data_IF_094822670229
#
_entry.id   IF_094822670229
#
_cell.length_a   1.000
_cell.length_b   1.000
_cell.length_c   1.000
_cell.angle_alpha   90.00
_cell.angle_beta   90.00
_cell.angle_gamma   90.00
#
_symmetry.space_group_name_H-M   'P 1'
#
loop_
_entity.id
_entity.type
_entity.pdbx_description
1 polymer ?
#
# COMPACT_ATOMS: atom_id res chain seq x y z
N UNK A 1 -20.07 12.84 -13.48
CA UNK A 1 -19.18 11.55 -12.80
C UNK A 1 -19.98 10.44 -13.33
N UNK A 2 -19.89 10.05 -14.94
CA UNK A 2 -20.34 9.01 -15.27
C UNK A 2 -20.46 7.53 -14.29
N UNK A 3 -21.19 7.04 -13.60
CA UNK A 3 -21.10 5.76 -12.45
C UNK A 3 -20.88 4.63 -13.81
N UNK A 4 -19.29 4.17 -13.77
CA UNK A 4 -19.65 2.63 -14.53
C UNK A 4 -20.35 1.80 -13.51
N UNK A 5 -20.99 1.11 -13.87
CA UNK A 5 -21.69 0.23 -13.75
C UNK A 5 -20.97 -1.48 -12.89
N UNK A 6 -19.72 -0.83 -12.21
CA UNK A 6 -19.26 -2.10 -11.97
C UNK A 6 -20.00 -3.21 -11.58
N UNK A 7 -20.17 -4.53 -11.53
CA UNK A 7 -20.65 -5.72 -11.20
C UNK A 7 -20.40 -6.29 -10.27
N UNK A 8 -21.16 -6.50 -9.04
CA UNK A 8 -21.07 -6.53 -7.98
C UNK A 8 -19.38 -7.84 -7.60
N UNK A 9 -19.76 -8.39 -8.72
CA UNK A 9 -18.33 -9.61 -8.83
C UNK A 9 -17.04 -8.80 -8.77
N UNK A 10 -16.14 -7.84 -9.49
CA UNK A 10 -15.64 -6.96 -9.87
C UNK A 10 -15.29 -6.17 -8.30
N UNK A 11 -16.03 -4.93 -7.89
CA UNK A 11 -15.92 -4.86 -6.43
C UNK A 11 -15.61 -6.04 -5.53
N UNK A 12 -16.16 -7.00 -5.49
CA UNK A 12 -15.56 -8.39 -4.26
C UNK A 12 -14.30 -8.41 -4.81
N UNK A 13 -13.90 -8.63 -6.12
CA UNK A 13 -12.30 -9.22 -6.93
C UNK A 13 -11.66 -8.00 -6.09
N UNK A 14 -11.90 -7.16 -6.39
CA UNK A 14 -11.06 -5.38 -5.82
C UNK A 14 -10.73 -5.59 -4.21
N UNK A 15 -12.08 -5.78 -3.23
CA UNK A 15 -11.64 -6.16 -1.96
C UNK A 15 -10.90 -7.00 -1.69
N UNK A 16 -11.37 -8.10 -2.40
CA UNK A 16 -9.96 -9.46 -2.27
C UNK A 16 -8.43 -9.26 -2.31
N UNK A 17 -8.38 -8.12 -3.73
CA UNK A 17 -6.96 -8.08 -4.24
C UNK A 17 -6.46 -6.75 -2.86
N UNK A 18 -7.17 -5.62 -2.21
CA UNK A 18 -6.98 -5.25 -1.59
C UNK A 18 -6.84 -5.85 -0.21
N UNK A 19 -7.77 -6.45 0.26
CA UNK A 19 -6.72 -7.80 1.62
C UNK A 19 -5.73 -8.25 1.13
N UNK A 20 -5.30 -8.90 0.02
CA UNK A 20 -4.10 -9.26 -0.22
C UNK A 20 -2.93 -8.55 -0.35
N UNK A 21 -3.19 -7.07 -0.19
CA UNK A 21 -1.89 -6.28 -0.19
C UNK A 21 -1.69 -5.85 1.05
N UNK A 22 -2.99 -5.50 1.91
CA UNK A 22 -2.77 -5.39 3.21
C UNK A 22 -2.08 -6.79 4.39
N UNK A 23 -2.62 -7.84 3.97
CA UNK A 23 -1.86 -8.95 4.83
C UNK A 23 -0.14 -8.54 4.15
N UNK A 24 -0.26 -8.87 2.77
CA UNK A 24 1.00 -8.40 2.26
C UNK A 24 1.76 -7.15 3.12
N UNK A 25 0.90 -5.87 3.25
CA UNK A 25 1.75 -4.81 3.83
C UNK A 25 2.19 -5.12 5.32
N UNK A 26 1.15 -5.73 6.15
CA UNK A 26 1.26 -6.55 7.79
C UNK A 26 2.51 -7.09 7.54
N UNK A 27 2.70 -8.54 6.61
CA UNK A 27 3.82 -9.22 6.46
C UNK A 27 4.98 -8.49 6.58
N UNK A 28 5.11 -7.71 5.65
CA UNK A 28 6.40 -6.81 5.40
C UNK A 28 6.89 -5.82 6.66
N UNK A 29 5.57 -5.24 7.23
CA UNK A 29 5.75 -4.17 8.43
C UNK A 29 6.26 -5.26 10.27
N UNK A 30 5.37 -5.93 9.95
CA UNK A 30 5.62 -6.76 11.26
C UNK A 30 7.47 -7.50 11.21
N UNK A 31 7.98 -7.92 9.93
CA UNK A 31 9.45 -7.75 10.18
C UNK A 31 9.90 -6.77 10.60
N UNK A 32 9.66 -5.84 10.11
CA UNK A 32 10.31 -4.08 11.30
C UNK A 32 10.21 -4.04 12.20
N UNK A 33 9.12 -5.13 13.09
CA UNK A 33 8.81 -4.31 14.21
C UNK A 33 8.99 -5.39 15.18
N UNK A 34 9.47 -6.84 14.45
CA UNK A 34 9.76 -7.87 15.71
C UNK A 34 11.24 -8.05 16.02
N UNK A 35 12.07 -7.90 14.93
CA UNK A 35 13.27 -7.80 14.56
C UNK A 35 14.12 -7.97 15.86
N UNK A 36 14.27 -6.64 16.34
CA UNK A 36 14.84 -6.36 17.57
C UNK A 36 14.28 -7.59 18.50
N UNK A 37 13.22 -7.37 19.60
CA UNK A 37 12.71 -8.44 20.10
C UNK A 37 12.73 -9.68 20.01
N UNK A 38 12.62 -10.23 18.90
CA UNK A 38 13.40 -11.55 18.20
C UNK A 38 14.91 -11.98 18.81
N UNK A 39 15.46 -10.78 17.88
CA UNK A 39 16.90 -10.87 17.27
C UNK A 39 17.49 -11.16 19.25
N UNK A 40 17.05 -10.53 20.47
CA UNK A 40 17.42 -10.07 21.36
C UNK A 40 16.50 -11.48 22.54
N UNK A 41 15.87 -12.28 21.52
CA UNK A 41 15.69 -13.34 22.51
C UNK A 41 14.58 -13.20 23.57
N UNK A 42 13.57 -11.98 23.98
CA UNK A 42 12.84 -10.86 24.49
C UNK A 42 11.58 -11.90 24.45
N UNK A 43 11.06 -12.03 23.07
CA UNK A 43 10.45 -12.87 22.54
C UNK A 43 10.27 -14.09 21.85
N UNK A 44 9.74 -15.19 21.73
CA UNK A 44 9.57 -16.02 20.71
C UNK A 44 8.79 -15.72 19.26
N UNK A 45 9.21 -16.09 18.23
CA UNK A 45 8.50 -15.65 16.80
C UNK A 45 7.19 -15.58 16.91
N UNK A 46 6.44 -16.29 17.08
CA UNK A 46 5.27 -16.59 17.18
C UNK A 46 4.53 -15.49 18.28
N UNK A 47 5.07 -15.35 19.09
CA UNK A 47 4.62 -14.43 20.39
C UNK A 47 4.66 -13.03 20.06
N UNK A 48 6.01 -12.70 19.37
CA UNK A 48 6.03 -11.58 18.60
C UNK A 48 5.65 -11.22 17.34
N UNK A 49 4.82 -11.95 16.59
CA UNK A 49 3.98 -11.65 15.64
C UNK A 49 2.71 -11.57 15.84
N UNK A 50 2.17 -11.92 17.20
CA UNK A 50 1.48 -12.13 17.85
C UNK A 50 0.78 -10.84 18.35
N UNK A 51 2.10 -10.13 18.95
CA UNK A 51 2.15 -9.02 19.39
C UNK A 51 1.89 -8.04 18.78
N UNK A 52 2.84 -8.09 17.22
CA UNK A 52 2.74 -6.78 16.65
C UNK A 52 1.27 -7.26 15.84
N UNK A 53 0.33 -8.58 15.83
CA UNK A 53 -0.74 -8.44 15.06
C UNK A 53 -1.62 -7.51 15.72
N UNK A 54 -2.08 -7.54 17.44
CA UNK A 54 -2.60 -6.94 18.27
C UNK A 54 -2.62 -5.14 17.87
N UNK A 55 -1.12 -4.82 18.36
CA UNK A 55 -0.80 -3.32 18.28
C UNK A 55 -1.33 -2.59 16.93
N UNK A 56 -0.79 -3.62 15.49
CA UNK A 56 -0.97 -3.01 14.40
C UNK A 56 -3.02 -2.51 14.42
N UNK A 57 -3.39 -3.66 14.96
CA UNK A 57 -5.22 -3.38 14.72
C UNK A 57 -5.86 -2.71 15.58
N UNK A 58 -4.76 -2.34 16.73
CA UNK A 58 -5.40 -1.07 17.95
C UNK A 58 -5.34 -0.23 17.15
N UNK A 59 -3.77 0.13 16.38
CA UNK A 59 -3.49 1.60 15.83
C UNK A 59 -4.60 2.26 14.72
N UNK A 60 -5.35 1.19 14.38
CA UNK A 60 -6.70 1.67 13.28
C UNK A 60 -7.46 2.48 14.07
N UNK A 61 -7.94 2.23 15.84
CA UNK A 61 -8.55 2.92 15.96
C UNK A 61 -7.49 4.19 17.41
N UNK A 62 -6.70 4.58 17.29
CA UNK A 62 -6.01 5.59 17.57
C UNK A 62 -5.72 6.80 17.31
N UNK A 63 -5.03 6.08 15.45
CA UNK A 63 -4.51 7.02 14.95
C UNK A 63 -5.51 7.04 13.78
N UNK A 64 -5.21 8.57 12.69
CA UNK A 64 -6.14 8.90 11.71
C UNK A 64 -5.60 8.21 10.52
N UNK A 65 -5.95 7.79 9.41
CA UNK A 65 -5.76 7.53 8.44
C UNK A 65 -5.07 8.41 6.97
N UNK A 66 -4.07 9.16 7.48
CA UNK A 66 -3.55 9.91 7.33
C UNK A 66 -2.82 9.80 5.62
N UNK A 67 -2.66 8.30 6.01
CA UNK A 67 -1.77 7.86 4.81
C UNK A 67 -2.45 7.60 3.54
N UNK A 68 -3.90 7.15 3.65
CA UNK A 68 -5.18 7.24 2.88
C UNK A 68 -5.48 8.43 2.31
N UNK A 69 -5.75 9.43 3.19
CA UNK A 69 -6.12 10.55 1.87
C UNK A 69 -4.71 11.35 1.54
N UNK A 70 -3.57 11.04 1.52
CA UNK A 70 -2.44 11.50 0.87
C UNK A 70 -2.01 10.91 -0.43
N UNK A 71 -2.77 9.23 -0.71
CA UNK A 71 -2.41 8.42 -1.29
C UNK A 71 -3.97 8.32 -2.50
N UNK A 72 -4.78 8.91 -1.47
CA UNK A 72 -6.30 9.15 -2.74
C UNK A 72 -6.45 10.10 -3.00
N UNK A 73 -5.90 11.27 -2.93
CA UNK A 73 -6.09 12.88 -3.50
C UNK A 73 -4.74 13.71 -3.73
N UNK A 74 -3.63 13.23 -3.71
CA UNK A 74 -2.02 13.75 -3.71
C UNK A 74 -1.09 13.28 -4.57
N UNK A 75 -1.54 12.29 -5.38
CA UNK A 75 -0.65 11.85 -6.36
C UNK A 75 -1.25 12.23 -7.87
N UNK A 76 -2.26 12.10 -7.92
CA UNK A 76 -3.05 12.08 -9.30
C UNK A 76 -4.38 13.05 -9.58
N UNK A 77 -4.51 13.49 -10.77
CA UNK A 77 -5.41 14.24 -10.87
C UNK A 77 -6.92 13.92 -10.49
N UNK A 78 -8.02 14.73 -10.05
CA UNK A 78 -9.13 14.29 -9.83
C UNK A 78 -9.92 13.64 -10.42
N UNK A 79 -10.78 12.36 -10.84
CA UNK A 79 -11.32 12.51 -11.64
C UNK A 79 -10.65 10.86 -12.69
N UNK A 80 -9.32 10.74 -12.77
CA UNK A 80 -8.60 9.24 -13.52
C UNK A 80 -8.53 8.42 -12.48
N UNK A 81 -8.61 8.31 -11.31
CA UNK A 81 -8.89 7.08 -10.47
C UNK A 81 -10.20 6.34 -10.52
N UNK A 82 -10.54 5.40 -11.52
CA UNK A 82 -11.52 4.37 -11.40
C UNK A 82 -10.90 2.85 -11.04
N UNK A 83 -11.89 2.06 -11.44
CA UNK A 83 -11.73 0.58 -10.67
C UNK A 83 -11.03 0.21 -11.49
N UNK A 84 -10.12 0.49 -13.14
CA UNK A 84 -9.14 -0.02 -13.27
C UNK A 84 -7.60 0.52 -12.73
N UNK A 85 -7.86 1.22 -12.97
CA UNK A 85 -6.70 2.17 -11.83
C UNK A 85 -6.40 1.50 -10.78
N UNK A 86 -7.44 1.29 -9.99
CA UNK A 86 -7.08 0.92 -8.25
C UNK A 86 -6.60 -0.75 -8.48
N UNK A 87 -6.99 -1.16 -9.66
CA UNK A 87 -7.05 -2.74 -10.14
C UNK A 87 -5.72 -2.67 -10.75
N UNK A 88 -5.06 -1.90 -11.64
CA UNK A 88 -3.17 -1.83 -11.91
C UNK A 88 -2.55 -1.24 -10.75
N UNK A 89 -2.63 -0.65 -10.00
CA UNK A 89 -2.42 0.21 -8.80
C UNK A 89 -2.11 -1.20 -7.52
N UNK A 90 -2.77 -1.60 -7.33
CA UNK A 90 -2.64 -3.03 -6.32
C UNK A 90 -2.48 -3.94 -7.03
N UNK A 91 -2.41 -4.35 -8.53
CA UNK A 91 -1.68 -5.71 -8.83
C UNK A 91 -0.26 -5.34 -8.80
N UNK A 92 0.03 -4.21 -9.34
CA UNK A 92 1.94 -3.30 -9.52
C UNK A 92 2.17 -3.13 -8.19
N UNK A 93 1.79 -3.00 -6.68
CA UNK A 93 2.33 -2.88 -5.85
C UNK A 93 2.27 -4.44 -4.81
N UNK A 94 1.33 -5.34 -5.18
CA UNK A 94 1.40 -6.64 -4.99
C UNK A 94 2.70 -7.22 -5.38
N UNK A 95 2.94 -7.09 -7.01
CA UNK A 95 3.77 -8.00 -7.24
C UNK A 95 5.43 -7.22 -6.95
N UNK A 96 5.44 -6.10 -6.89
CA UNK A 96 6.50 -5.37 -6.38
C UNK A 96 6.78 -6.03 -4.82
N UNK A 97 5.64 -6.03 -4.25
CA UNK A 97 5.84 -6.40 -2.69
C UNK A 97 6.24 -8.18 -2.52
N UNK A 98 6.07 -9.25 -3.81
CA UNK A 98 6.37 -9.85 -3.58
C UNK A 98 7.87 -10.71 -4.26
N UNK A 99 8.37 -9.54 -4.85
CA UNK A 99 9.86 -9.26 -5.72
C UNK A 99 10.61 -9.22 -4.29
N UNK A 100 9.98 -7.80 -3.80
CA UNK A 100 11.25 -7.69 -2.86
C UNK A 100 11.27 -8.55 -1.08
N UNK A 101 10.00 -8.87 -1.34
CA UNK A 101 10.00 -10.51 0.00
C UNK A 101 10.78 -11.74 -0.72
N UNK A 102 11.19 -11.97 -1.88
CA UNK A 102 11.58 -13.40 -2.24
C UNK A 102 12.75 -12.82 -2.72
N UNK A 103 13.65 -11.95 -2.19
CA UNK A 103 14.66 -10.65 -2.65
C UNK A 103 15.01 -10.88 -1.19
N UNK A 104 14.40 -10.62 -0.21
CA UNK A 104 14.83 -10.03 1.12
C UNK A 104 15.07 -9.08 1.64
N UNK A 105 14.64 -7.78 0.29
CA UNK A 105 14.72 -6.22 0.48
C UNK A 105 13.53 -6.08 1.34
N UNK A 106 13.96 -4.94 2.44
CA UNK A 106 13.14 -4.79 2.97
C UNK A 106 12.56 -3.20 1.80
N UNK A 107 11.21 -2.97 2.01
CA UNK A 107 10.61 -2.61 0.70
C UNK A 107 9.18 -1.67 1.74
N UNK A 108 9.14 -0.48 1.32
CA UNK A 108 7.83 0.26 1.71
C UNK A 108 6.91 0.04 0.91
N UNK A 109 5.47 -0.51 1.21
CA UNK A 109 4.59 -1.35 0.88
C UNK A 109 3.28 0.18 0.19
N UNK A 110 3.70 1.36 1.06
CA UNK A 110 2.89 2.81 1.14
C UNK A 110 3.49 3.14 -0.40
N UNK A 111 5.05 3.23 -0.75
CA UNK A 111 6.11 3.74 -1.88
C UNK A 111 5.41 2.63 -3.17
N UNK A 112 5.38 1.32 -3.08
CA UNK A 112 4.98 0.19 -3.86
C UNK A 112 3.27 0.43 -4.22
N UNK A 113 2.51 0.86 -3.22
CA UNK A 113 0.97 1.21 -3.92
C UNK A 113 1.60 3.09 -4.57
N UNK A 114 1.84 3.63 -4.02
CA UNK A 114 2.21 5.12 -5.03
C UNK A 114 2.52 4.93 -6.22
N UNK A 115 4.09 4.18 -6.86
CA UNK A 115 3.88 3.41 -7.40
C UNK A 115 3.25 3.13 -8.98
N UNK A 116 2.50 2.16 -8.12
CA UNK A 116 1.60 1.27 -8.71
C UNK A 116 0.06 2.12 -9.16
N UNK A 117 0.12 3.23 -8.22
CA UNK A 117 -0.68 4.07 -8.43
C UNK A 117 -0.06 5.09 -9.90
N UNK A 118 1.14 5.61 -9.83
CA UNK A 118 1.38 6.12 -10.95
C UNK A 118 1.65 5.52 -12.83
N UNK A 119 2.18 3.96 -12.25
CA UNK A 119 1.95 3.58 -13.47
C UNK A 119 0.46 3.20 -14.28
N UNK A 120 -0.28 2.57 -13.33
CA UNK A 120 -1.61 2.70 -13.63
C UNK A 120 -2.10 4.00 -14.49
N UNK A 121 -1.99 4.96 -13.75
CA UNK A 121 -2.35 5.89 -14.36
C UNK A 121 -1.87 6.71 -15.72
N UNK A 122 -0.30 6.32 -15.56
CA UNK A 122 0.62 6.77 -16.73
C UNK A 122 0.25 5.76 -17.82
N UNK A 123 -0.13 4.48 -17.75
CA UNK A 123 -0.71 3.30 -18.68
C UNK A 123 -2.68 4.12 -19.52
N UNK A 124 -3.51 4.96 -17.83
CA UNK A 124 -4.56 4.96 -19.04
C UNK A 124 -4.94 6.15 -19.61
N UNK A 125 -4.02 7.16 -18.67
CA UNK A 125 -4.04 9.05 -19.15
C UNK A 125 -2.51 9.85 -19.41
N UNK A 126 -1.58 8.60 -19.78
CA UNK A 126 -0.13 9.60 -19.68
C UNK A 126 0.24 10.03 -18.05
N UNK A 127 1.30 10.76 -18.69
CA UNK A 127 2.42 11.44 -17.23
C UNK A 127 1.61 13.04 -16.92
N UNK A 128 0.91 13.61 -17.63
CA UNK A 128 0.60 14.84 -17.26
C UNK A 128 -0.57 14.80 -16.36
N UNK A 129 -1.13 13.56 -16.15
CA UNK A 129 -2.32 13.41 -15.26
C UNK A 129 -1.87 13.17 -13.58
N UNK A 130 -0.39 12.78 -13.52
CA UNK A 130 -0.09 12.68 -12.13
C UNK A 130 0.76 14.26 -11.86
N UNK A 131 0.47 14.36 -10.30
CA UNK A 131 0.93 15.51 -9.53
C UNK A 131 2.02 15.25 -9.29
N UNK A 132 2.97 15.96 -9.98
CA UNK A 132 4.46 16.08 -9.95
C UNK A 132 4.58 16.64 -8.08
N UNK A 133 3.93 17.94 -7.92
CA UNK A 133 4.28 18.01 -6.70
C UNK A 133 3.96 17.35 -5.47
N UNK A 134 2.61 16.41 -5.31
CA UNK A 134 2.74 15.40 -4.50
C UNK A 134 3.35 14.73 -4.51
N UNK A 135 4.31 13.38 -5.01
CA UNK A 135 4.98 12.78 -5.44
C UNK A 135 6.14 12.83 -5.29
N UNK A 136 6.49 14.34 -5.50
CA UNK A 136 7.99 14.75 -5.44
C UNK A 136 8.07 14.79 -3.48
N UNK A 137 7.00 15.55 -2.99
CA UNK A 137 6.92 15.33 -1.45
C UNK A 137 6.85 13.89 -0.85
N UNK A 138 6.64 12.55 -1.17
CA UNK A 138 6.54 11.70 -1.10
C UNK A 138 8.23 10.98 -1.21
N UNK A 139 8.62 11.64 -2.22
CA UNK A 139 10.37 10.85 -2.55
C UNK A 139 11.38 11.90 -1.40
N UNK A 140 11.23 12.96 -1.63
CA UNK A 140 11.83 13.71 -0.73
C UNK A 140 11.47 13.22 1.04
N UNK A 141 10.25 13.02 1.60
CA UNK A 141 9.90 12.74 2.38
C UNK A 141 10.91 11.11 2.85
N UNK A 142 11.69 10.35 1.99
CA UNK A 142 12.14 9.26 2.01
C UNK A 142 14.07 9.73 2.17
N UNK A 143 14.22 11.13 2.02
CA UNK A 143 15.55 11.55 2.35
C UNK A 143 15.89 12.59 3.59
N UNK A 144 14.50 13.10 4.20
CA UNK A 144 14.36 14.47 5.15
C UNK A 144 13.19 14.00 6.06
#
# INVERSE_FOLDING_TARGET
MESVQSALWVVILLVVLALVFDFMNGFHDAANSIATVVSTGVLKPGQAVLFAAFFNFLALFIFHLSVAATVGKGIVQPGIVDTHVVFGALIGAITWNLITWYYGIPSSSSHALIGGIAGAVIGKAGTEALISSGILKTVIFIFV
#
